data_IF_019288673181
#
_entry.id   IF_019288673181
#
_cell.length_a   1.000
_cell.length_b   1.000
_cell.length_c   1.000
_cell.angle_alpha   90.00
_cell.angle_beta   90.00
_cell.angle_gamma   90.00
#
_symmetry.space_group_name_H-M   'P 1'
#
loop_
_entity.id
_entity.type
_entity.pdbx_description
1 polymer ?
#
# COMPACT_ATOMS: atom_id res chain seq x y z
N UNK A 1 0.78 3.67 11.07
CA UNK A 1 1.07 2.68 11.63
C UNK A 1 1.80 1.16 11.03
N UNK A 2 2.53 1.01 11.23
CA UNK A 2 3.14 -0.38 11.25
C UNK A 2 2.57 -1.36 10.74
N UNK A 3 1.94 -2.09 9.59
CA UNK A 3 0.78 -3.35 9.33
C UNK A 3 1.63 -4.17 9.11
N UNK A 4 1.56 -4.83 9.76
CA UNK A 4 1.61 -6.36 9.36
C UNK A 4 1.19 -6.66 8.17
N UNK A 5 2.00 -8.14 7.56
CA UNK A 5 1.14 -8.51 6.19
C UNK A 5 -0.02 -8.92 6.31
N UNK A 6 -0.35 -9.60 7.71
CA UNK A 6 -1.72 -10.11 7.79
C UNK A 6 -3.06 -8.70 8.19
N UNK A 7 -2.54 -8.02 8.77
CA UNK A 7 -3.73 -6.66 8.70
C UNK A 7 -3.61 -5.93 7.40
N UNK A 8 -2.28 -6.18 6.47
CA UNK A 8 -2.66 -5.74 5.28
C UNK A 8 -4.07 -5.94 4.78
N UNK A 9 -4.41 -7.11 4.44
CA UNK A 9 -5.58 -7.84 3.38
C UNK A 9 -6.64 -6.71 4.36
N UNK A 10 -7.07 -6.98 5.60
CA UNK A 10 -7.82 -7.03 6.31
C UNK A 10 -7.98 -5.11 5.97
N UNK A 11 -7.10 -4.66 6.26
CA UNK A 11 -7.34 -2.58 5.70
C UNK A 11 -7.34 -2.56 4.60
N UNK A 12 -6.81 -3.28 2.94
CA UNK A 12 -7.33 -3.53 1.40
C UNK A 12 -8.74 -3.04 1.78
N UNK A 13 -9.43 -4.64 2.26
CA UNK A 13 -10.56 -4.98 2.30
C UNK A 13 -11.68 -4.17 2.80
N UNK A 14 -11.28 -2.83 4.13
CA UNK A 14 -11.86 -2.41 4.74
C UNK A 14 -12.13 -1.04 4.13
N UNK A 15 -10.96 -0.49 2.95
CA UNK A 15 -10.88 0.49 2.38
C UNK A 15 -11.43 0.51 0.95
N UNK A 16 -11.54 -1.08 0.62
CA UNK A 16 -12.92 -0.62 -0.91
C UNK A 16 -13.58 -0.19 -0.61
N UNK A 17 -13.97 0.27 -2.04
CA UNK A 17 -15.16 1.68 -1.86
C UNK A 17 -15.60 1.60 -3.18
N UNK A 18 -16.52 1.82 -3.50
CA UNK A 18 -17.82 2.08 -5.09
C UNK A 18 -16.59 2.80 -5.97
N UNK A 19 -16.17 3.83 -5.22
CA UNK A 19 -15.19 4.97 -5.82
C UNK A 19 -13.27 4.39 -5.89
N UNK A 20 -12.70 4.72 -6.72
CA UNK A 20 -10.92 4.33 -6.21
C UNK A 20 -10.71 5.65 -5.71
N UNK A 21 -9.96 6.06 -4.42
CA UNK A 21 -9.28 6.94 -4.32
C UNK A 21 -7.95 6.45 -4.16
N UNK A 22 -6.96 7.56 -3.81
CA UNK A 22 -5.36 7.67 -3.63
C UNK A 22 -5.51 7.23 -2.31
N UNK A 23 -4.22 6.77 -1.94
CA UNK A 23 -4.08 6.38 -0.31
C UNK A 23 -2.69 5.93 -0.10
N UNK A 24 -2.49 6.69 0.76
CA UNK A 24 -0.72 6.84 1.23
C UNK A 24 -0.71 5.99 2.54
N UNK A 25 0.62 5.33 2.66
CA UNK A 25 1.00 4.34 4.02
C UNK A 25 2.75 4.35 3.88
N UNK A 26 2.90 4.07 4.46
CA UNK A 26 4.75 4.06 5.04
C UNK A 26 5.06 2.16 5.64
N UNK A 27 6.27 1.93 4.88
CA UNK A 27 6.65 0.75 5.51
C UNK A 27 8.00 1.02 5.78
N UNK A 28 8.51 -0.06 6.18
CA UNK A 28 10.30 0.00 6.94
C UNK A 28 10.90 -0.55 5.49
N UNK A 29 10.50 -1.49 4.34
CA UNK A 29 10.80 -2.37 3.43
C UNK A 29 10.30 -1.79 2.35
N UNK A 30 11.22 -1.86 1.20
CA UNK A 30 11.05 -2.21 -0.34
C UNK A 30 10.13 -3.77 -0.33
N UNK A 31 10.49 -4.67 0.44
CA UNK A 31 9.73 -5.86 -0.14
C UNK A 31 8.05 -5.68 1.07
N UNK A 32 7.68 -5.45 1.97
CA UNK A 32 6.85 -5.00 2.60
C UNK A 32 5.68 -4.37 1.88
N UNK A 33 6.90 -3.39 1.50
CA UNK A 33 5.57 -2.38 0.36
C UNK A 33 5.07 -2.91 -0.90
N UNK A 34 5.94 -3.85 -1.69
CA UNK A 34 5.73 -4.93 -2.74
C UNK A 34 4.67 -5.97 -2.31
N UNK A 35 4.53 -6.49 -1.45
CA UNK A 35 3.97 -7.56 -0.79
C UNK A 35 2.37 -6.72 -0.60
N UNK A 36 2.28 -5.74 -0.36
CA UNK A 36 1.30 -5.04 0.15
C UNK A 36 0.22 -4.92 -1.32
N UNK A 37 0.93 -4.15 -1.88
CA UNK A 37 0.48 -3.91 -3.64
C UNK A 37 0.32 -5.21 -4.46
N UNK A 38 0.37 -6.21 -4.37
CA UNK A 38 0.42 -7.99 -4.49
C UNK A 38 -0.30 -8.25 -3.70
N UNK A 39 -1.47 -7.65 -2.62
CA UNK A 39 -2.59 -8.58 -2.18
C UNK A 39 -3.92 -8.08 -2.92
N UNK A 40 -4.47 -8.88 -2.76
CA UNK A 40 -6.39 -9.07 -3.75
C UNK A 40 -7.25 -7.53 -3.38
N UNK A 41 -7.26 -6.41 -4.13
CA UNK A 41 -7.31 -6.65 -5.75
C UNK A 41 -5.49 -6.22 -5.95
N UNK A 42 -4.96 -6.81 -6.23
CA UNK A 42 -3.46 -6.37 -6.99
C UNK A 42 -3.62 -4.75 -7.60
N UNK A 43 -2.96 -4.13 -7.59
CA UNK A 43 -2.41 -3.18 -8.23
C UNK A 43 -2.04 -2.81 -9.45
N UNK A 44 -2.49 -2.34 -10.41
CA UNK A 44 -2.45 -2.05 -11.84
C UNK A 44 -1.42 -1.10 -12.30
N UNK A 45 -1.34 -1.16 -13.45
CA UNK A 45 -0.61 -0.19 -14.42
C UNK A 45 -1.05 1.27 -13.60
N UNK A 46 -0.28 2.02 -13.77
CA UNK A 46 -0.48 3.90 -12.90
C UNK A 46 -1.42 3.65 -11.38
N UNK A 47 -1.53 2.66 -11.29
CA UNK A 47 -2.36 2.86 -9.22
C UNK A 47 -1.24 3.02 -8.25
N UNK A 48 0.09 3.05 -8.97
CA UNK A 48 0.71 2.57 -7.68
C UNK A 48 2.29 3.86 -7.86
N UNK A 49 2.92 4.68 -6.71
CA UNK A 49 3.76 4.80 -6.47
C UNK A 49 4.73 4.92 -5.66
N UNK A 50 5.56 4.94 -5.82
CA UNK A 50 6.76 4.65 -4.45
C UNK A 50 7.77 6.16 -4.17
N UNK A 51 8.19 6.36 -3.00
CA UNK A 51 8.97 7.51 -2.65
C UNK A 51 9.67 6.97 -1.52
N UNK A 52 10.72 7.34 -0.91
CA UNK A 52 11.89 7.46 -0.46
C UNK A 52 12.07 7.91 0.83
N UNK A 53 11.46 8.26 1.85
CA UNK A 53 11.95 9.49 2.93
C UNK A 53 13.36 9.45 3.88
N UNK A 54 13.14 10.58 3.51
CA UNK A 54 14.89 10.94 4.35
C UNK A 54 14.81 9.97 6.14
N UNK A 55 13.84 9.59 6.73
CA UNK A 55 13.58 8.88 7.74
C UNK A 55 13.49 7.29 7.45
N UNK A 56 14.43 6.93 6.13
CA UNK A 56 14.40 5.41 5.79
C UNK A 56 13.61 4.59 5.63
N UNK A 57 11.97 5.02 5.69
CA UNK A 57 10.79 4.96 5.38
C UNK A 57 10.59 4.96 3.58
N UNK A 58 9.71 3.79 3.32
CA UNK A 58 9.04 3.64 1.96
C UNK A 58 7.36 4.39 2.25
N UNK A 59 7.21 5.49 1.55
CA UNK A 59 6.21 5.89 1.17
C UNK A 59 5.44 5.05 0.04
N UNK A 60 4.60 4.39 0.13
CA UNK A 60 3.71 4.19 -0.85
C UNK A 60 2.73 4.98 -0.95
N UNK A 61 1.94 5.24 -2.25
CA UNK A 61 0.75 5.76 -2.79
C UNK A 61 0.12 4.81 -3.53
N UNK A 62 -1.27 4.56 -3.60
CA UNK A 62 -1.77 3.32 -4.56
C UNK A 62 -3.36 3.76 -4.47
N UNK A 63 -3.92 3.22 -5.35
CA UNK A 63 -5.22 3.53 -5.81
C UNK A 63 -6.55 2.00 -5.64
N UNK A 64 -6.98 2.96 -4.65
CA UNK A 64 -8.34 1.32 -4.21
C UNK A 64 -9.38 2.49 -4.01
#
# INVERSE_FOLDING_TARGET
>A
MTVTTSDAQTLKNALRSGVKTWHTLSFSTMDEAVNFINLDPPQQAGEVCFSFSPNGRIELMYFL
#
